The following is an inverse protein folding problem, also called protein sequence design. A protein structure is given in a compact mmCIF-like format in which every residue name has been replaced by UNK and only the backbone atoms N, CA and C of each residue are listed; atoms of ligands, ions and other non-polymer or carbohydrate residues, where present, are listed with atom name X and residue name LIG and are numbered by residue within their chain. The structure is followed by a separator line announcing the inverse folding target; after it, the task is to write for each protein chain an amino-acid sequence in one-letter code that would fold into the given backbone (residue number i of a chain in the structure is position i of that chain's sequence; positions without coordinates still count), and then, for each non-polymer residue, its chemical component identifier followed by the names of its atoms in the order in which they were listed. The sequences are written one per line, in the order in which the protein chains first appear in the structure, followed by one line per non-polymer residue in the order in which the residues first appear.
data_IF_732158714639
#
_entry.id   IF_732158714639
#
_cell.length_a   1.000
_cell.length_b   1.000
_cell.length_c   1.000
_cell.angle_alpha   90.00
_cell.angle_beta   90.00
_cell.angle_gamma   90.00
#
_symmetry.space_group_name_H-M   'P 1'
#
loop_
_entity.id
_entity.type
_entity.pdbx_description
1 polymer ?
#
# COMPACT_ATOMS: atom_id res chain seq x y z
N UNK A 1 -19.83 7.98 17.24
CA UNK A 1 -19.16 7.85 16.12
C UNK A 1 -18.16 6.75 16.69
N UNK A 2 -17.31 6.02 15.55
CA UNK A 2 -16.07 5.52 15.90
C UNK A 2 -14.80 5.78 15.03
N UNK A 3 -14.05 5.76 15.38
CA UNK A 3 -12.61 5.99 14.90
C UNK A 3 -11.54 4.92 15.06
N UNK A 4 -10.78 4.38 14.49
CA UNK A 4 -10.07 3.29 14.59
C UNK A 4 -8.50 3.82 13.38
N UNK A 5 -7.68 3.67 13.88
CA UNK A 5 -6.43 4.35 13.23
C UNK A 5 -5.50 4.34 13.98
N UNK A 6 -4.40 5.30 13.49
CA UNK A 6 -2.98 6.13 14.14
C UNK A 6 -3.69 7.42 14.84
N UNK A 7 -3.55 7.63 16.15
CA UNK A 7 -3.81 8.54 16.99
C UNK A 7 -3.78 10.05 16.38
N UNK A 8 -2.28 10.05 15.74
CA UNK A 8 -2.35 11.46 14.41
C UNK A 8 -3.53 11.59 13.66
N UNK A 9 -4.32 10.89 13.20
CA UNK A 9 -5.50 11.05 12.45
C UNK A 9 -7.23 11.43 13.13
N UNK A 10 -6.83 11.35 13.87
CA UNK A 10 -8.12 10.95 15.09
C UNK A 10 -8.88 12.13 14.95
N UNK A 11 -8.52 13.55 15.47
CA UNK A 11 -9.01 14.63 15.25
C UNK A 11 -9.80 15.31 14.14
N UNK A 12 -8.81 15.12 13.33
CA UNK A 12 -8.67 15.75 11.43
C UNK A 12 -10.37 14.90 10.79
N UNK A 13 -10.24 13.25 11.22
CA UNK A 13 -11.27 12.97 10.42
C UNK A 13 -12.59 13.28 10.99
N UNK A 14 -12.18 13.49 12.94
CA UNK A 14 -13.56 13.45 13.37
C UNK A 14 -14.20 15.37 12.63
N UNK A 15 -13.26 16.02 12.86
CA UNK A 15 -13.62 17.35 12.81
C UNK A 15 -14.08 17.15 10.97
N UNK A 16 -13.42 16.83 10.24
CA UNK A 16 -13.98 16.61 8.57
C UNK A 16 -15.44 15.94 8.80
N UNK A 17 -15.42 14.76 9.54
CA UNK A 17 -16.68 13.86 9.48
C UNK A 17 -17.93 15.19 10.11
N UNK A 18 -17.62 15.78 11.60
CA UNK A 18 -18.66 16.58 11.86
C UNK A 18 -19.11 18.15 11.50
N UNK A 19 -18.04 18.95 10.69
CA UNK A 19 -18.58 19.77 9.92
C UNK A 19 -18.50 19.61 8.65
N UNK A 20 -18.99 18.74 7.76
CA UNK A 20 -19.69 18.34 6.55
C UNK A 20 -20.79 17.54 6.68
N UNK A 21 -21.37 17.16 7.60
CA UNK A 21 -22.35 15.98 8.05
C UNK A 21 -23.45 16.32 7.22
N UNK A 22 -23.76 17.82 7.22
CA UNK A 22 -25.31 17.59 6.69
C UNK A 22 -25.09 18.08 5.53
N UNK A 23 -23.98 17.41 4.35
CA UNK A 23 -24.09 17.94 2.95
C UNK A 23 -24.12 15.99 2.83
N UNK A 24 -24.06 15.35 3.36
CA UNK A 24 -24.16 14.06 3.44
C UNK A 24 -25.61 13.67 2.57
N UNK A 25 -26.72 14.37 3.10
CA UNK A 25 -27.92 14.53 3.09
C UNK A 25 -28.34 14.18 1.46
N UNK A 26 -27.52 15.39 0.57
CA UNK A 26 -28.00 15.60 -0.27
C UNK A 26 -26.98 14.41 -1.33
N UNK A 27 -25.98 13.84 -1.08
CA UNK A 27 -25.53 12.38 -1.58
C UNK A 27 -26.25 11.67 -1.78
N UNK A 28 -26.99 11.16 -0.30
CA UNK A 28 -27.87 10.17 0.30
C UNK A 28 -28.87 10.24 -1.11
N UNK A 29 -29.52 11.56 -1.21
CA UNK A 29 -30.73 11.24 -2.03
C UNK A 29 -30.17 11.25 -3.76
N UNK A 30 -29.57 11.27 -3.92
CA UNK A 30 -28.99 11.08 -5.52
C UNK A 30 -29.01 9.24 -5.62
N UNK A 31 -28.36 8.96 -4.33
CA UNK A 31 -28.54 7.31 -4.06
C UNK A 31 -29.76 6.85 -3.99
N UNK A 32 -30.93 7.25 -3.53
CA UNK A 32 -32.01 6.94 -3.53
C UNK A 32 -32.38 6.67 -4.85
N UNK A 33 -32.21 8.16 -5.60
CA UNK A 33 -32.74 8.31 -6.98
C UNK A 33 -32.32 7.32 -8.31
N UNK A 34 -31.54 6.47 -7.60
CA UNK A 34 -31.19 5.24 -8.35
C UNK A 34 -32.19 3.83 -7.75
N UNK A 35 -32.64 3.97 -6.86
CA UNK A 35 -32.78 2.30 -6.24
C UNK A 35 -33.58 1.54 -6.76
N UNK A 36 -34.31 2.06 -8.05
CA UNK A 36 -34.93 1.47 -9.03
C UNK A 36 -34.28 0.29 -9.63
N UNK A 37 -32.96 0.77 -9.83
CA UNK A 37 -31.92 0.59 -10.75
C UNK A 37 -30.57 -0.59 -10.17
N UNK A 38 -30.51 -0.34 -8.83
CA UNK A 38 -29.79 -0.90 -7.92
C UNK A 38 -30.19 -2.11 -7.38
N UNK A 39 -29.50 -2.99 -7.41
CA UNK A 39 -30.21 -4.36 -6.96
C UNK A 39 -30.80 -4.30 -5.36
N UNK A 40 -31.88 -4.68 -5.09
CA UNK A 40 -32.51 -4.50 -3.74
C UNK A 40 -31.57 -5.81 -2.67
N UNK A 41 -30.90 -6.50 -2.96
CA UNK A 41 -30.33 -7.36 -1.99
C UNK A 41 -28.73 -6.68 -1.74
N UNK A 42 -28.26 -5.92 -2.11
CA UNK A 42 -26.90 -5.31 -1.54
C UNK A 42 -27.62 -4.15 -1.07
N UNK A 43 -26.23 -3.60 -0.40
CA UNK A 43 -26.05 -1.93 0.15
C UNK A 43 -25.26 -1.24 -0.60
N UNK A 44 -25.51 -0.30 -1.08
CA UNK A 44 -25.07 0.73 -2.08
C UNK A 44 -24.95 1.55 -1.13
N UNK A 45 -23.27 2.26 -2.04
CA UNK A 45 -22.77 3.56 -1.14
C UNK A 45 -22.62 4.64 -2.61
N UNK A 46 -22.59 5.68 -2.34
CA UNK A 46 -22.11 6.65 -3.22
C UNK A 46 -21.17 7.25 -2.07
N UNK A 47 -19.76 7.18 -3.14
CA UNK A 47 -18.36 6.93 -3.10
C UNK A 47 -17.97 8.26 -3.30
N UNK A 48 -17.46 8.86 -2.48
CA UNK A 48 -16.00 9.92 -3.31
C UNK A 48 -14.56 9.43 -3.01
N UNK A 49 -13.68 9.40 -4.02
CA UNK A 49 -12.68 9.26 -3.70
C UNK A 49 -11.14 9.84 -4.00
N UNK A 50 -10.37 10.49 -3.48
CA UNK A 50 -9.37 11.17 -3.34
C UNK A 50 -8.24 10.07 -3.31
N UNK A 51 -7.24 10.23 -4.74
CA UNK A 51 -6.01 9.39 -5.06
C UNK A 51 -5.22 10.15 -5.55
N UNK A 52 -3.80 9.76 -5.53
CA UNK A 52 -2.43 10.46 -5.99
C UNK A 52 -2.79 9.74 -7.42
N UNK A 53 -2.63 10.75 -8.11
CA UNK A 53 -1.99 10.52 -9.85
C UNK A 53 -1.27 9.71 -10.39
N UNK A 54 -0.15 10.20 -9.22
CA UNK A 54 0.78 8.70 -9.60
C UNK A 54 1.14 7.19 -8.56
N UNK A 55 0.04 7.48 -7.67
CA UNK A 55 0.00 5.92 -6.59
C UNK A 55 0.98 6.16 -5.72
N UNK A 56 1.13 7.50 -5.36
CA UNK A 56 2.46 7.36 -4.28
C UNK A 56 2.27 7.97 -3.14
N UNK A 57 0.67 8.10 -2.60
CA UNK A 57 0.12 8.32 -1.88
C UNK A 57 -1.03 7.32 -1.36
N UNK A 58 -1.78 6.96 -0.25
CA UNK A 58 -2.91 6.26 0.78
C UNK A 58 -4.24 6.46 -0.20
N UNK A 59 -4.57 5.89 -0.32
CA UNK A 59 -6.49 5.94 -1.00
C UNK A 59 -6.77 6.57 0.43
N UNK A 60 -7.69 8.66 -0.25
CA UNK A 60 -8.80 8.52 0.71
C UNK A 60 -9.94 8.49 -0.35
N UNK A 61 -11.36 7.75 1.10
CA UNK A 61 -12.67 7.90 0.41
C UNK A 61 -13.64 8.13 1.71
N UNK A 62 -14.48 8.67 1.24
CA UNK A 62 -16.03 8.83 1.66
C UNK A 62 -16.73 7.98 1.21
N UNK A 63 -17.67 6.91 2.01
CA UNK A 63 -18.52 6.66 1.59
C UNK A 63 -19.95 7.12 2.27
N UNK A 64 -21.16 6.70 1.95
CA UNK A 64 -22.46 7.33 2.38
C UNK A 64 -23.58 6.43 1.82
N UNK A 65 -23.84 6.16 2.44
CA UNK A 65 -25.29 5.40 2.20
C UNK A 65 -26.93 5.81 1.94
N UNK A 66 -27.73 4.95 1.68
CA UNK A 66 -28.76 5.81 1.29
C UNK A 66 -29.73 6.40 2.65
N UNK A 67 -29.31 6.37 3.67
CA UNK A 67 -29.86 7.00 5.14
C UNK A 67 -29.08 8.22 5.01
N UNK A 68 -27.84 8.86 4.53
CA UNK A 68 -26.95 9.79 4.84
C UNK A 68 -25.83 9.67 6.32
N UNK A 69 -25.83 8.03 6.34
CA UNK A 69 -25.12 7.70 6.87
C UNK A 69 -23.86 7.23 6.66
N UNK A 70 -22.51 7.73 7.13
CA UNK A 70 -21.78 8.06 6.32
C UNK A 70 -20.22 7.35 7.00
N UNK A 71 -18.97 7.44 6.62
CA UNK A 71 -17.61 7.09 7.47
C UNK A 71 -16.72 7.43 5.91
N UNK A 72 -15.29 8.14 6.83
CA UNK A 72 -14.27 8.45 5.60
C UNK A 72 -13.57 6.80 6.31
N UNK A 73 -12.77 6.70 4.88
CA UNK A 73 -11.46 5.57 5.67
C UNK A 73 -10.46 5.89 4.53
N UNK A 74 -9.54 5.69 4.66
CA UNK A 74 -8.14 5.62 4.21
C UNK A 74 -7.21 4.24 4.02
N UNK A 75 -7.53 3.64 2.69
CA UNK A 75 -7.02 2.28 2.28
C UNK A 75 -5.16 2.62 1.78
N UNK A 76 -4.90 1.26 1.88
CA UNK A 76 -3.59 0.96 0.96
C UNK A 76 -3.88 0.60 -0.51
N UNK A 77 -5.51 0.76 -0.96
CA UNK A 77 -5.69 0.66 -2.32
C UNK A 77 -6.80 1.27 -2.69
N UNK A 78 -6.47 1.95 -4.06
CA UNK A 78 -8.18 2.79 -4.61
C UNK A 78 -9.27 1.59 -4.26
N UNK A 79 -10.43 1.95 -3.81
CA UNK A 79 -11.85 1.02 -3.94
C UNK A 79 -11.72 0.70 -5.38
N UNK A 80 -11.78 1.51 -6.14
CA UNK A 80 -11.95 1.59 -7.48
C UNK A 80 -11.55 0.37 -8.90
N UNK A 81 -10.25 -0.42 -8.01
CA UNK A 81 -8.68 -1.11 -8.61
C UNK A 81 -9.62 -2.78 -7.95
N UNK A 82 -10.57 -2.47 -7.09
CA UNK A 82 -11.18 -4.13 -6.29
C UNK A 82 -12.84 -4.36 -6.55
N UNK A 83 -13.38 -3.00 -7.13
CA UNK A 83 -14.43 -3.82 -6.81
C UNK A 83 -15.26 -2.50 -8.06
N UNK A 84 -16.39 -3.25 -8.74
CA UNK A 84 -17.09 -2.54 -9.87
C UNK A 84 -18.03 -1.38 -9.43
N UNK A 85 -17.87 -0.65 -10.33
CA UNK A 85 -18.26 0.90 -9.88
C UNK A 85 -19.22 0.62 -11.07
N UNK A 86 -20.95 0.84 -10.15
CA UNK A 86 -21.95 0.44 -11.08
C UNK A 86 -21.77 2.04 -11.71
N UNK A 87 -22.13 3.07 -10.89
CA UNK A 87 -21.83 4.58 -11.80
C UNK A 87 -20.58 5.09 -11.60
N UNK A 88 -20.46 6.74 -12.77
CA UNK A 88 -20.21 7.20 -12.38
C UNK A 88 -20.77 8.67 -12.17
N UNK A 89 -20.31 9.91 -11.50
CA UNK A 89 -20.94 10.96 -10.92
C UNK A 89 -19.48 12.28 -11.69
N UNK A 90 -20.19 13.38 -11.38
CA UNK A 90 -18.89 14.88 -11.57
C UNK A 90 -18.87 15.01 -9.87
N UNK A 91 -17.69 15.29 -9.63
CA UNK A 91 -17.36 15.72 -8.53
C UNK A 91 -18.30 16.48 -7.85
N UNK A 92 -19.27 15.73 -6.77
CA UNK A 92 -19.81 16.64 -5.91
C UNK A 92 -18.80 17.84 -4.96
N UNK A 93 -19.75 18.67 -4.16
CA UNK A 93 -19.02 19.59 -3.06
C UNK A 93 -18.41 18.57 -2.20
N UNK A 94 -19.15 17.49 -1.75
CA UNK A 94 -18.82 16.64 -0.65
C UNK A 94 -16.85 16.28 -1.39
N UNK A 95 -16.98 15.72 -2.72
CA UNK A 95 -15.93 15.60 -2.88
C UNK A 95 -14.67 16.19 -3.02
N UNK A 96 -14.96 17.93 -3.17
CA UNK A 96 -13.87 18.60 -3.18
C UNK A 96 -13.71 19.00 -1.84
N UNK A 97 -14.38 19.10 -1.29
CA UNK A 97 -14.09 18.59 0.38
C UNK A 97 -13.12 17.86 1.04
N UNK A 98 -13.24 16.11 0.11
CA UNK A 98 -12.20 15.40 0.38
C UNK A 98 -10.87 15.92 -0.08
N UNK A 99 -11.07 16.43 -1.52
CA UNK A 99 -10.03 16.60 -1.98
C UNK A 99 -8.96 17.86 -1.43
N UNK A 100 -9.05 18.32 -0.47
CA UNK A 100 -9.23 19.71 0.42
C UNK A 100 -8.26 18.69 1.35
N UNK A 101 -9.02 17.96 2.06
CA UNK A 101 -8.76 16.53 3.29
C UNK A 101 -7.43 16.17 2.83
N UNK A 102 -7.74 15.60 1.41
CA UNK A 102 -6.08 14.56 0.45
C UNK A 102 -5.23 16.18 0.91
N UNK A 103 -5.16 16.47 -0.05
CA UNK A 103 -3.75 18.04 0.13
C UNK A 103 -3.41 17.74 1.36
N UNK A 104 -4.25 18.35 2.63
CA UNK A 104 -3.73 18.81 3.58
C UNK A 104 -3.06 17.35 4.13
N UNK A 105 -3.53 16.34 3.89
CA UNK A 105 -2.65 14.76 4.16
C UNK A 105 -1.39 14.54 3.65
N UNK A 106 -1.71 14.77 2.49
CA UNK A 106 -0.63 14.25 1.52
C UNK A 106 -0.09 15.89 0.22
N UNK A 107 0.78 16.55 1.15
CA UNK A 107 0.78 18.16 0.48
C UNK A 107 1.54 17.68 -0.91
N UNK A 108 2.62 17.08 -1.21
CA UNK A 108 3.28 16.67 -2.36
C UNK A 108 1.98 15.81 -3.79
N UNK A 109 1.27 15.10 -3.15
CA UNK A 109 0.45 14.52 -3.96
C UNK A 109 0.08 15.14 -5.26
N UNK A 110 -0.59 14.95 -6.67
CA UNK A 110 -1.46 15.53 -7.13
C UNK A 110 -2.53 14.53 -7.56
N UNK A 111 -3.62 15.26 -7.29
CA UNK A 111 -4.67 15.04 -7.02
C UNK A 111 -5.81 14.54 -8.07
N UNK A 112 -6.64 13.29 -7.75
CA UNK A 112 -7.52 12.97 -8.91
C UNK A 112 -8.74 12.60 -7.74
N UNK A 113 -9.60 12.90 -8.07
CA UNK A 113 -11.21 12.60 -7.54
C UNK A 113 -12.26 12.19 -8.32
N UNK A 114 -12.71 11.00 -7.65
CA UNK A 114 -13.64 10.26 -7.92
C UNK A 114 -14.90 10.50 -7.64
N UNK A 115 -16.22 10.06 -8.31
CA UNK A 115 -17.42 10.09 -7.35
C UNK A 115 -18.33 9.19 -8.32
N UNK A 116 -18.49 7.86 -7.48
CA UNK A 116 -18.95 6.47 -7.83
C UNK A 116 -19.92 6.06 -6.84
N UNK A 117 -21.12 4.85 -7.38
CA UNK A 117 -21.44 4.03 -6.63
C UNK A 117 -20.77 2.69 -6.30
N UNK A 118 -20.42 2.39 -5.26
CA UNK A 118 -20.03 0.74 -4.88
C UNK A 118 -20.91 0.40 -4.41
N UNK A 119 -21.01 -0.72 -4.38
CA UNK A 119 -21.78 -1.90 -4.14
C UNK A 119 -21.12 -2.54 -2.31
N UNK A 120 -22.16 -2.97 -1.25
CA UNK A 120 -21.43 -3.88 -0.30
C UNK A 120 -21.68 -5.09 -0.47
N UNK A 121 -20.31 -5.57 -0.03
CA UNK A 121 -19.87 -5.56 1.16
C UNK A 121 -18.40 -4.62 0.27
N UNK A 122 -17.80 -3.31 0.89
CA UNK A 122 -16.66 -3.03 0.94
C UNK A 122 -15.69 -4.27 1.13
N UNK A 123 -14.64 -4.27 0.02
CA UNK A 123 -12.88 -5.01 -0.36
C UNK A 123 -12.46 -4.47 -0.33
N UNK A 124 -12.05 -3.38 0.57
CA UNK A 124 -11.38 -2.41 0.90
C UNK A 124 -9.75 -2.68 2.69
N UNK A 125 -8.58 -2.64 2.05
CA UNK A 125 -8.27 -2.94 3.45
C UNK A 125 -7.90 -1.25 3.73
N UNK A 126 -8.52 -0.89 5.32
CA UNK A 126 -8.27 0.51 5.74
C UNK A 126 -7.68 0.07 6.81
N UNK A 127 -6.22 1.03 6.56
CA UNK A 127 -5.45 1.77 7.35
C UNK A 127 -5.65 2.57 8.78
N UNK A 128 -6.62 3.20 8.24
CA UNK A 128 -7.55 4.11 9.32
C UNK A 128 -9.01 4.28 8.48
N UNK A 129 -10.34 4.61 9.88
CA UNK A 129 -11.46 5.09 9.30
C UNK A 129 -12.25 5.76 10.59
N UNK A 130 -13.12 6.14 9.98
CA UNK A 130 -14.03 7.13 11.44
C UNK A 130 -15.70 7.40 10.36
N UNK A 131 -16.03 7.38 11.53
CA UNK A 131 -17.94 7.70 10.74
C UNK A 131 -19.14 7.29 11.51
N UNK A 132 -20.00 6.89 11.43
CA UNK A 132 -21.24 6.49 11.56
C UNK A 132 -21.04 4.84 12.34
N UNK A 133 -21.23 5.07 13.96
CA UNK A 133 -21.05 3.70 14.70
C UNK A 133 -21.58 2.68 14.19
N UNK A 134 -23.04 2.87 13.66
CA UNK A 134 -23.76 1.60 13.62
C UNK A 134 -23.70 1.14 12.24
N UNK A 135 -23.43 1.92 11.24
CA UNK A 135 -22.95 1.41 10.00
C UNK A 135 -21.36 0.89 10.07
N UNK A 136 -20.51 1.86 10.26
CA UNK A 136 -19.16 0.79 10.36
C UNK A 136 -19.33 -0.53 11.37
N UNK A 137 -20.17 -0.82 12.38
CA UNK A 137 -20.48 -1.70 13.32
C UNK A 137 -21.14 -3.17 12.14
N UNK A 138 -22.16 -2.29 11.38
CA UNK A 138 -22.51 -3.47 10.22
C UNK A 138 -21.66 -3.55 9.19
N UNK A 139 -20.92 -3.16 8.79
CA UNK A 139 -20.18 -3.11 7.66
C UNK A 139 -19.09 -4.40 8.40
N UNK A 140 -18.11 -3.84 9.18
CA UNK A 140 -17.59 -5.24 10.17
C UNK A 140 -17.57 -6.28 10.01
N UNK A 141 -18.84 -6.25 10.86
CA UNK A 141 -20.01 -8.15 11.19
C UNK A 141 -19.87 -8.42 9.59
N UNK A 142 -19.96 -8.37 8.80
CA UNK A 142 -20.13 -7.97 6.83
C UNK A 142 -18.96 -8.66 6.62
N UNK A 143 -17.96 -8.27 6.70
CA UNK A 143 -16.66 -8.51 6.30
C UNK A 143 -16.04 -9.32 7.02
N UNK A 144 -16.15 -9.57 8.55
CA UNK A 144 -15.62 -10.69 9.76
C UNK A 144 -16.73 -12.20 9.24
N UNK A 145 -17.72 -11.97 9.11
CA UNK A 145 -18.75 -13.03 8.33
C UNK A 145 -18.16 -13.83 6.80
N UNK A 146 -17.87 -13.15 6.33
CA UNK A 146 -16.68 -13.21 4.96
C UNK A 146 -15.52 -13.57 5.28
N UNK A 147 -14.88 -13.55 6.32
CA UNK A 147 -13.44 -14.20 6.87
C UNK A 147 -12.51 -13.20 6.36
N UNK A 148 -12.45 -12.02 5.75
CA UNK A 148 -11.72 -10.71 5.71
C UNK A 148 -11.60 -9.89 6.28
N UNK A 149 -10.09 -9.48 6.48
CA UNK A 149 -9.89 -8.42 7.86
C UNK A 149 -9.89 -7.04 7.17
N UNK A 150 -10.50 -6.60 6.60
CA UNK A 150 -10.74 -5.61 5.76
C UNK A 150 -10.56 -4.42 7.23
N UNK A 151 -11.17 -4.39 8.19
CA UNK A 151 -11.16 -3.39 9.16
C UNK A 151 -9.67 -3.33 10.28
N UNK A 152 -9.89 -4.83 10.36
CA UNK A 152 -8.98 -5.13 11.77
C UNK A 152 -7.59 -4.36 11.04
N UNK A 153 -7.01 -4.17 10.08
CA UNK A 153 -5.49 -3.44 10.26
C UNK A 153 -5.46 -2.39 10.80
N UNK A 154 -6.83 -1.36 10.48
CA UNK A 154 -6.33 0.10 11.48
C UNK A 154 -6.01 -0.67 12.66
N UNK A 155 -7.23 -1.18 13.50
CA UNK A 155 -6.67 -1.66 14.99
C UNK A 155 -5.09 -1.93 15.23
N UNK A 156 -4.35 -2.14 14.16
CA UNK A 156 -2.73 -2.41 14.56
C UNK A 156 -2.07 -1.32 13.96
N UNK A 157 -2.03 -0.38 14.03
CA UNK A 157 -1.53 0.69 12.89
C UNK A 157 -1.34 1.87 13.53
N UNK A 158 0.11 1.96 14.27
CA UNK A 158 0.33 2.98 15.25
C UNK A 158 0.73 3.84 14.50
N UNK A 159 0.94 5.24 15.47
CA UNK A 159 0.99 6.57 14.50
C UNK A 159 2.86 6.56 14.35
N UNK A 160 3.51 6.10 14.34
CA UNK A 160 4.97 5.47 14.26
C UNK A 160 4.85 4.92 12.69
N UNK A 161 3.90 3.52 12.80
CA UNK A 161 3.75 2.62 11.38
C UNK A 161 3.36 3.53 10.50
N UNK A 162 2.57 4.31 10.67
CA UNK A 162 1.58 4.92 9.90
C UNK A 162 2.68 6.19 9.23
N UNK A 163 3.75 6.91 9.99
CA UNK A 163 4.23 7.62 9.40
C UNK A 163 5.50 7.27 8.89
N UNK A 164 6.35 6.27 9.13
CA UNK A 164 7.05 5.13 8.09
C UNK A 164 6.10 4.96 6.85
N UNK A 165 5.02 3.99 6.57
CA UNK A 165 4.00 3.88 5.55
C UNK A 165 4.16 4.66 4.87
N UNK A 166 3.24 5.69 5.07
CA UNK A 166 3.18 7.13 4.10
C UNK A 166 4.46 7.47 3.66
N UNK A 167 5.71 7.54 4.47
CA UNK A 167 6.80 7.93 4.00
C UNK A 167 7.50 7.14 2.53
N UNK A 168 7.12 6.33 2.82
CA UNK A 168 7.38 4.65 1.92
C UNK A 168 6.92 4.53 0.88
N UNK A 169 5.29 5.01 1.12
CA UNK A 169 4.27 4.33 0.20
C UNK A 169 4.59 4.40 -1.50
N UNK A 170 4.88 3.07 -1.96
CA UNK A 170 4.81 3.10 -3.51
C UNK A 170 6.24 3.98 -4.06
N UNK A 171 7.02 3.97 -3.23
CA UNK A 171 8.21 4.76 -3.83
C UNK A 171 9.86 3.43 -3.61
N UNK A 172 10.64 4.22 -4.56
CA UNK A 172 11.97 3.77 -4.41
C UNK A 172 12.74 4.52 -3.21
N UNK A 173 13.61 3.73 -2.30
CA UNK A 173 14.68 4.49 -1.29
C UNK A 173 15.57 4.30 -1.43
N UNK A 174 15.89 5.31 -1.50
CA UNK A 174 17.63 5.15 -2.42
C UNK A 174 18.60 5.42 -0.84
N UNK A 175 19.41 4.41 -1.30
CA UNK A 175 20.60 4.27 0.00
C UNK A 175 21.99 4.12 -0.26
N UNK A 176 22.94 4.03 0.59
CA UNK A 176 24.07 4.33 0.32
C UNK A 176 24.36 3.10 -1.19
N UNK A 177 24.84 1.69 -0.66
CA UNK A 177 24.37 0.73 -1.56
C UNK A 177 23.81 0.23 -2.58
N UNK A 178 22.83 1.30 -2.81
CA UNK A 178 21.64 0.31 -3.79
C UNK A 178 20.39 1.23 -3.36
N UNK A 179 19.27 0.36 -3.64
CA UNK A 179 18.21 0.77 -3.42
C UNK A 179 16.98 -0.43 -2.83
N UNK A 180 15.82 0.20 -2.64
CA UNK A 180 14.92 -0.53 -2.12
C UNK A 180 13.36 -0.07 -2.56
N UNK A 181 12.52 -0.71 -3.23
CA UNK A 181 11.20 -0.44 -3.76
C UNK A 181 10.20 -1.02 -2.35
N UNK A 182 9.36 -0.06 -1.85
CA UNK A 182 8.52 -0.30 -0.99
C UNK A 182 6.93 -0.34 -1.55
N UNK A 183 6.49 -1.15 -1.62
CA UNK A 183 5.24 -1.36 -2.06
C UNK A 183 3.85 -2.11 -1.02
N UNK A 184 3.68 -0.97 -0.34
CA UNK A 184 2.09 -1.44 0.36
C UNK A 184 0.75 -1.33 -0.42
N UNK A 185 0.32 -3.14 -0.12
CA UNK A 185 -0.65 -3.51 -0.76
C UNK A 185 -1.54 -4.56 -0.13
N UNK A 186 -3.07 -4.31 0.41
CA UNK A 186 -3.76 -5.10 1.10
C UNK A 186 -3.33 -4.76 2.12
N UNK A 187 -3.65 -6.09 3.30
CA UNK A 187 -2.76 -6.15 4.37
C UNK A 187 -1.11 -6.48 4.62
N UNK A 188 -0.32 -6.04 3.31
CA UNK A 188 0.89 -6.57 3.50
C UNK A 188 2.10 -5.30 2.86
N UNK A 189 3.27 -5.44 2.96
CA UNK A 189 3.82 -4.66 2.49
C UNK A 189 4.89 -5.40 1.76
N UNK A 190 5.72 -5.46 0.06
CA UNK A 190 6.35 -5.92 -0.78
C UNK A 190 7.42 -5.33 -0.44
N UNK A 191 8.72 -5.49 -0.19
CA UNK A 191 10.04 -4.93 -0.24
C UNK A 191 11.29 -5.91 -1.35
N UNK A 192 11.22 -4.55 -2.45
CA UNK A 192 11.81 -5.30 -3.55
C UNK A 192 12.87 -4.79 -3.18
N UNK A 193 14.14 -5.17 -3.07
CA UNK A 193 15.42 -5.35 -3.36
C UNK A 193 15.91 -4.50 -4.96
N UNK A 194 16.63 -3.79 -5.59
CA UNK A 194 17.45 -3.21 -5.90
C UNK A 194 18.53 -3.90 -6.39
N UNK A 195 19.50 -3.52 -7.60
CA UNK A 195 20.86 -3.58 -7.96
C UNK A 195 21.42 -3.21 -7.04
N UNK A 196 22.33 -4.11 -5.86
CA UNK A 196 23.86 -3.69 -5.32
C UNK A 196 24.98 -2.94 -5.90
N UNK A 197 25.35 -1.96 -5.84
CA UNK A 197 26.36 -0.95 -6.26
C UNK A 197 27.96 -2.16 -5.86
N UNK A 198 28.41 -2.57 -6.47
CA UNK A 198 29.31 -3.57 -6.09
C UNK A 198 30.35 -2.64 -7.26
N UNK A 199 31.51 -3.03 -6.90
CA UNK A 199 33.35 -2.97 -7.03
C UNK A 199 33.36 -3.53 -8.66
N UNK A 200 32.85 -4.93 -8.52
CA UNK A 200 32.84 -5.26 -10.05
C UNK A 200 32.17 -5.07 -11.24
N UNK A 201 32.46 -5.38 -12.59
CA UNK A 201 31.17 -5.56 -13.69
C UNK A 201 30.79 -7.16 -13.79
N UNK A 202 29.85 -7.28 -12.98
CA UNK A 202 28.91 -8.52 -12.96
C UNK A 202 28.35 -8.63 -13.80
N UNK A 203 27.44 -9.22 -14.56
CA UNK A 203 25.92 -9.50 -15.11
C UNK A 203 24.98 -9.66 -14.63
N UNK A 204 23.89 -8.85 -14.97
CA UNK A 204 22.72 -9.03 -13.97
C UNK A 204 22.28 -10.01 -13.38
N UNK A 205 22.12 -11.48 -14.40
CA UNK A 205 21.57 -12.45 -14.37
C UNK A 205 22.43 -13.23 -13.03
N UNK A 206 23.74 -12.93 -12.79
CA UNK A 206 24.14 -13.77 -11.68
C UNK A 206 24.06 -13.05 -10.27
N UNK A 207 23.81 -11.46 -10.44
CA UNK A 207 23.23 -10.77 -8.99
C UNK A 207 21.49 -11.59 -8.69
N UNK A 208 21.30 -11.85 -10.07
CA UNK A 208 19.74 -12.38 -9.63
C UNK A 208 19.71 -13.37 -8.66
N UNK A 209 20.27 -14.19 -10.10
CA UNK A 209 20.40 -16.20 -8.81
C UNK A 209 21.19 -15.64 -7.59
N UNK A 210 21.98 -14.93 -7.11
CA UNK A 210 22.50 -14.79 -5.44
C UNK A 210 21.58 -14.26 -4.91
N UNK A 211 20.87 -13.63 -5.36
CA UNK A 211 19.55 -12.65 -4.63
C UNK A 211 18.28 -13.56 -4.20
N UNK A 212 18.13 -14.66 -5.19
CA UNK A 212 17.44 -15.82 -4.69
C UNK A 212 17.70 -16.71 -3.58
N UNK A 213 19.05 -17.00 -3.79
CA UNK A 213 19.53 -17.69 -2.78
C UNK A 213 19.65 -17.31 -1.39
N UNK A 214 20.50 -15.71 -1.79
CA UNK A 214 20.03 -15.12 -0.11
C UNK A 214 18.33 -14.83 0.01
N UNK A 215 17.65 -14.56 -0.47
CA UNK A 215 16.12 -14.42 0.27
C UNK A 215 15.72 -15.82 0.38
N UNK A 216 15.89 -16.88 -0.19
CA UNK A 216 15.85 -18.13 0.47
C UNK A 216 16.42 -18.42 1.85
N UNK A 217 17.58 -17.88 1.98
CA UNK A 217 18.43 -18.32 3.01
C UNK A 217 17.83 -17.30 4.26
N UNK A 218 17.06 -16.22 4.15
CA UNK A 218 16.67 -14.84 4.72
C UNK A 218 15.18 -15.81 5.85
N UNK A 219 14.38 -15.94 4.08
CA UNK A 219 13.03 -16.44 4.69
C UNK A 219 12.98 -17.60 5.72
N UNK A 220 14.59 -18.43 5.20
CA UNK A 220 14.26 -19.71 6.81
C UNK A 220 14.78 -19.05 7.62
N UNK A 221 15.37 -18.17 7.91
CA UNK A 221 16.02 -17.56 9.50
C UNK A 221 14.89 -16.55 9.98
N UNK A 222 14.05 -15.91 9.15
CA UNK A 222 13.09 -14.77 9.56
C UNK A 222 12.13 -15.02 9.43
N UNK A 223 11.19 -15.58 10.48
CA UNK A 223 9.72 -16.29 10.22
C UNK A 223 8.82 -15.23 9.59
N UNK A 224 9.13 -13.91 10.13
CA UNK A 224 8.00 -12.75 9.54
C UNK A 224 8.15 -12.51 7.77
N UNK A 225 9.35 -12.39 7.44
CA UNK A 225 9.48 -12.44 5.70
C UNK A 225 9.04 -13.90 5.19
N UNK A 226 8.22 -13.39 4.05
CA UNK A 226 7.97 -14.15 3.45
C UNK A 226 8.55 -14.32 1.63
N UNK A 227 9.06 -15.15 1.09
CA UNK A 227 9.43 -15.14 -0.25
C UNK A 227 8.38 -14.39 -1.49
N UNK A 228 8.29 -13.40 -1.83
CA UNK A 228 6.97 -13.18 -2.91
C UNK A 228 7.66 -12.89 -4.45
N UNK A 229 6.51 -12.50 -5.29
CA UNK A 229 7.05 -11.94 -6.68
C UNK A 229 6.55 -10.58 -6.69
N UNK A 230 7.44 -10.04 -7.91
CA UNK A 230 6.53 -9.00 -8.42
C UNK A 230 5.54 -8.86 -9.02
N UNK A 231 4.32 -8.05 -8.54
CA UNK A 231 2.91 -8.20 -8.77
C UNK A 231 2.96 -6.97 -9.76
N UNK A 232 2.08 -7.78 -11.22
CA UNK A 232 1.88 -6.47 -12.51
C UNK A 232 1.36 -5.29 -11.87
N UNK A 233 0.58 -4.93 -10.61
CA UNK A 233 0.09 -3.75 -10.57
C UNK A 233 1.34 -2.94 -9.59
N UNK A 234 2.59 -3.67 -9.23
CA UNK A 234 3.68 -2.70 -8.97
C UNK A 234 4.01 -1.48 -10.07
N UNK A 235 4.33 -1.77 -11.02
CA UNK A 235 4.87 -0.97 -12.70
C UNK A 235 5.67 0.19 -11.94
N UNK A 236 6.99 -0.65 -11.84
CA UNK A 236 8.65 -0.14 -11.34
C UNK A 236 9.11 0.05 -12.70
N UNK A 237 10.04 0.88 -12.92
CA UNK A 237 10.86 1.29 -13.90
C UNK A 237 12.18 0.58 -13.65
N UNK A 238 12.55 0.34 -12.35
CA UNK A 238 13.64 -0.38 -11.74
C UNK A 238 14.04 -1.82 -11.82
N UNK A 239 15.27 -1.95 -11.57
CA UNK A 239 15.89 -3.62 -11.71
C UNK A 239 15.48 -4.15 -9.89
N UNK A 240 14.41 -4.59 -10.00
CA UNK A 240 14.46 -6.21 -9.04
C UNK A 240 14.87 -7.56 -8.88
N UNK A 241 16.13 -7.46 -8.02
CA UNK A 241 16.77 -8.67 -7.54
C UNK A 241 16.16 -9.45 -7.04
N UNK A 242 15.17 -8.85 -6.04
CA UNK A 242 14.42 -9.96 -5.15
C UNK A 242 13.03 -9.32 -4.38
N UNK A 243 12.21 -10.20 -4.09
CA UNK A 243 11.05 -9.51 -3.64
C UNK A 243 10.83 -10.23 -2.04
N UNK A 244 10.26 -9.92 -1.00
CA UNK A 244 10.10 -10.11 0.12
C UNK A 244 8.74 -9.73 0.32
N UNK A 245 7.74 -10.32 0.96
CA UNK A 245 6.59 -9.77 2.02
C UNK A 245 6.37 -9.88 2.80
N UNK A 246 5.99 -9.11 4.06
CA UNK A 246 5.86 -9.01 6.01
C UNK A 246 3.89 -8.30 5.63
N UNK A 247 3.43 -8.90 6.68
CA UNK A 247 2.43 -7.91 7.44
C UNK A 247 2.97 -6.73 7.31
N UNK A 248 1.61 -5.53 6.96
CA UNK A 248 1.65 -4.43 7.11
C UNK A 248 2.11 -3.96 8.68
N UNK A 249 1.42 -4.89 9.56
CA UNK A 249 1.56 -4.51 10.82
C UNK A 249 2.80 -4.54 11.62
N UNK A 250 3.22 -5.58 10.57
CA UNK A 250 4.87 -6.59 11.59
C UNK A 250 5.74 -5.82 10.56
N UNK A 251 5.43 -4.68 9.89
CA UNK A 251 6.93 -3.97 9.22
C UNK A 251 7.21 -3.28 9.59
N UNK A 252 7.10 -2.21 10.88
CA UNK A 252 8.00 -1.61 11.19
C UNK A 252 9.66 -1.59 11.75
N UNK A 253 9.48 -2.85 11.95
CA UNK A 253 10.81 -3.45 12.45
C UNK A 253 12.03 -3.11 10.73
N UNK A 254 11.23 -3.84 10.29
CA UNK A 254 12.21 -3.60 8.48
C UNK A 254 12.07 -1.85 8.07
N UNK A 255 11.16 -1.24 8.57
CA UNK A 255 11.05 0.25 8.32
C UNK A 255 12.12 1.31 8.66
N UNK A 256 12.36 0.81 9.77
CA UNK A 256 13.52 1.27 10.78
C UNK A 256 14.88 0.87 10.49
N UNK A 257 15.30 -0.35 10.24
CA UNK A 257 16.26 -0.89 9.49
C UNK A 257 16.22 -0.76 8.36
N UNK A 258 15.84 -0.56 6.90
CA UNK A 258 15.54 -0.60 5.61
C UNK A 258 17.26 -0.45 4.98
N UNK A 259 17.83 0.50 5.57
CA UNK A 259 19.28 0.71 5.55
C UNK A 259 20.37 -0.69 5.64
N UNK A 260 20.28 -0.95 7.40
CA UNK A 260 20.95 -1.94 7.46
C UNK A 260 20.65 -3.21 6.53
N UNK A 261 19.16 -3.56 6.89
CA UNK A 261 18.62 -4.92 5.89
C UNK A 261 19.58 -5.10 4.97
N UNK A 262 19.48 -3.82 3.97
CA UNK A 262 19.61 -3.77 2.19
C UNK A 262 21.48 -4.09 2.23
N UNK A 263 22.32 -3.04 3.09
CA UNK A 263 23.90 -2.84 3.96
C UNK A 263 23.89 -4.96 3.86
N UNK A 264 23.17 -5.41 4.81
CA UNK A 264 23.42 -7.15 4.95
C UNK A 264 23.42 -7.65 3.31
N UNK A 265 21.96 -7.77 2.52
CA UNK A 265 21.97 -7.84 1.24
C UNK A 265 22.96 -7.92 0.70
N UNK A 266 23.35 -6.22 0.15
CA UNK A 266 24.43 -6.45 -0.66
C UNK A 266 26.26 -6.67 -0.23
N UNK A 267 26.27 -6.92 1.35
CA UNK A 267 27.47 -7.24 1.54
C UNK A 267 27.84 -8.79 1.03
N UNK A 268 26.21 -9.65 1.35
CA UNK A 268 26.22 -11.64 0.87
C UNK A 268 26.71 -11.67 -0.60
N UNK A 269 25.77 -10.25 -1.33
CA UNK A 269 26.17 -10.75 -2.30
C UNK A 269 27.48 -10.02 -3.05
N UNK A 270 28.18 -8.77 -2.30
CA UNK A 270 29.51 -8.81 -2.53
C UNK A 270 30.53 -9.66 -2.48
N UNK A 271 30.46 -10.55 -1.48
CA UNK A 271 31.48 -11.44 -1.03
C UNK A 271 31.21 -12.27 -1.45
N UNK A 272 29.52 -13.24 -2.11
CA UNK A 272 30.16 -13.88 -3.11
C UNK A 272 29.97 -13.62 -4.36
N UNK A 273 30.48 -12.98 -5.22
CA UNK A 273 31.07 -12.50 -5.82
C UNK A 273 32.71 -12.35 -5.73
N UNK A 274 33.23 -11.74 -4.87
CA UNK A 274 34.49 -11.96 -4.80
C UNK A 274 35.24 -13.38 -4.61
N UNK A 275 34.18 -13.95 -3.80
CA UNK A 275 35.15 -15.76 -3.97
C UNK A 275 34.69 -16.19 -4.99
N UNK A 276 33.72 -15.93 -5.79
CA UNK A 276 33.91 -16.23 -6.97
C UNK A 276 34.63 -16.11 -7.89
N UNK A 277 35.19 -14.73 -8.23
CA UNK A 277 36.68 -14.42 -8.87
C UNK A 277 37.26 -14.83 -8.37
N UNK A 278 38.38 -14.54 -7.17
CA UNK A 278 38.94 -15.37 -6.22
C UNK A 278 39.30 -16.74 -6.83
N UNK A 279 37.94 -17.93 -6.44
CA UNK A 279 38.70 -19.06 -7.17
C UNK A 279 39.07 -18.93 -8.55
N UNK A 280 37.91 -18.69 -9.43
CA UNK A 280 38.77 -18.43 -10.99
C UNK A 280 40.01 -18.08 -11.14
N UNK A 281 40.96 -17.14 -10.52
CA UNK A 281 41.83 -17.23 -10.19
C UNK A 281 43.26 -17.97 -10.02
N UNK A 282 43.05 -18.68 -9.48
CA UNK A 282 43.18 -20.06 -8.63
C UNK A 282 43.06 -21.23 -9.66
N UNK A 283 42.16 -20.90 -10.49
CA UNK A 283 42.40 -22.75 -11.51
C UNK A 283 43.68 -22.84 -12.35
N UNK A 284 43.84 -23.98 -12.55
CA UNK A 284 45.47 -24.24 -12.83
C UNK A 284 45.31 -24.06 -14.25
N UNK A 285 44.54 -23.24 -15.00
CA UNK A 285 44.12 -22.79 -16.33
C UNK A 285 46.03 -21.71 -16.70
N UNK A 286 47.14 -22.20 -16.52
CA UNK A 286 48.07 -21.38 -16.73
C UNK A 286 47.63 -21.21 -18.19
N UNK A 287 48.28 -19.43 -18.57
CA UNK A 287 48.91 -19.51 -19.48
C UNK A 287 47.40 -19.32 -21.00
N UNK A 288 46.04 -18.65 -20.56
CA UNK A 288 45.38 -18.68 -22.07
C UNK A 288 44.70 -17.49 -21.96
N UNK A 289 44.87 -16.74 -20.77
CA UNK A 289 44.56 -15.50 -20.29
C UNK A 289 45.37 -13.89 -20.53
N UNK A 290 45.93 -14.02 -21.88
CA UNK A 290 46.54 -12.22 -22.04
C UNK A 290 45.36 -11.70 -22.37
N UNK A 291 45.80 -10.67 -22.35
CA UNK A 291 44.81 -9.42 -22.64
C UNK A 291 44.40 -9.49 -23.79
N UNK A 292 42.95 -9.15 -23.92
CA UNK A 292 42.01 -8.47 -24.69
C UNK A 292 40.94 -7.86 -24.07
#
# INVERSE_FOLDING_TARGET
MIFQGPNSLSSLFSEFYFSNKDLFSSDATELKSRQEVLGTQFGHFITSVATDVNNRAPTLSLFIDEEGRSFLGLSSENPLTRMSTIYRYRPSETTSLLGKLYSSLFPESEISLSRVILQSPLRTYFVAFCGNERLLKREMLKASLSGKGFYKMAEKVSAELFSYYCKYYRRWVKLRKGEVFIYPTEEIVKIVTGRPRLNYNIDLSIIIELSRLFRSLVVKNHRLLRPSNISPDMNFSGIATSVYEIALTDSLGIYRNIGLFYDMYSKSIEGAVETMINSIKILPLGEVLKND
#
